data_IF_426657469998
#
_entry.id   IF_426657469998
#
_cell.length_a   1.000
_cell.length_b   1.000
_cell.length_c   1.000
_cell.angle_alpha   90.00
_cell.angle_beta   90.00
_cell.angle_gamma   90.00
#
_symmetry.space_group_name_H-M   'P 1'
#
loop_
_entity.id
_entity.type
_entity.pdbx_description
1 polymer ?
#
# COMPACT_ATOMS: atom_id res chain seq x y z
N UNK A 1 0.44 20.80 -21.31
CA UNK A 1 0.77 19.90 -21.66
C UNK A 1 1.88 19.79 -22.76
N UNK A 2 2.85 19.12 -22.36
CA UNK A 2 4.11 18.75 -23.07
C UNK A 2 3.95 17.51 -24.56
N UNK A 3 4.21 17.31 -25.35
CA UNK A 3 4.09 16.14 -26.14
C UNK A 3 4.33 15.49 -25.49
N UNK A 4 5.68 15.28 -24.44
CA UNK A 4 6.35 14.05 -23.57
C UNK A 4 5.48 13.90 -22.70
N UNK A 5 4.67 14.51 -22.16
CA UNK A 5 3.45 14.00 -21.11
C UNK A 5 2.33 13.61 -21.83
N UNK A 6 1.95 13.42 -22.95
CA UNK A 6 0.66 12.87 -23.49
C UNK A 6 1.46 11.05 -23.75
N UNK A 7 2.68 10.84 -23.85
CA UNK A 7 3.32 10.03 -24.18
C UNK A 7 3.70 8.92 -22.88
N UNK A 8 4.31 9.51 -21.98
CA UNK A 8 4.06 9.09 -20.55
C UNK A 8 2.81 9.03 -20.08
N UNK A 9 1.58 9.39 -20.41
CA UNK A 9 0.74 9.27 -19.83
C UNK A 9 0.11 7.74 -20.34
N UNK A 10 0.23 7.73 -21.67
CA UNK A 10 -0.33 6.60 -22.68
C UNK A 10 0.66 5.27 -21.77
N UNK A 11 1.86 5.06 -21.50
CA UNK A 11 2.72 4.28 -21.08
C UNK A 11 2.42 4.04 -19.67
N UNK A 12 1.79 5.06 -18.80
CA UNK A 12 1.47 4.41 -17.38
C UNK A 12 -0.73 3.71 -17.69
N UNK A 13 -0.64 4.23 -18.63
CA UNK A 13 -2.02 4.02 -18.83
C UNK A 13 -1.96 2.29 -18.99
N UNK A 14 -0.76 1.92 -20.33
CA UNK A 14 -1.61 1.17 -20.92
C UNK A 14 -0.92 -0.30 -19.46
N UNK A 15 0.41 0.23 -18.76
CA UNK A 15 0.90 -0.72 -17.73
C UNK A 15 0.16 -0.72 -16.73
N UNK A 16 -1.06 0.47 -16.56
CA UNK A 16 -1.77 -0.12 -15.05
C UNK A 16 -3.22 -1.17 -15.87
N UNK A 17 -3.35 -0.92 -16.85
CA UNK A 17 -4.41 -1.80 -17.70
C UNK A 17 -4.10 -3.19 -17.60
N UNK A 18 -2.88 -3.42 -18.00
CA UNK A 18 -2.34 -5.07 -17.72
C UNK A 18 -2.08 -5.40 -16.54
N UNK A 19 -1.68 -4.66 -15.14
CA UNK A 19 -1.77 -5.09 -13.68
C UNK A 19 -3.15 -5.13 -13.21
N UNK A 20 -4.21 -4.59 -13.92
CA UNK A 20 -5.28 -4.23 -13.63
C UNK A 20 -5.58 -5.89 -13.99
N UNK A 21 -5.83 -6.12 -15.50
CA UNK A 21 -6.05 -7.50 -15.89
C UNK A 21 -5.86 -8.82 -15.04
N UNK A 22 -4.88 -8.56 -14.38
CA UNK A 22 -4.21 -9.71 -13.79
C UNK A 22 -4.45 -9.55 -12.17
N UNK A 23 -4.50 -8.79 -11.89
CA UNK A 23 -5.30 -8.79 -10.15
C UNK A 23 -6.97 -9.44 -10.48
N UNK A 24 -7.58 -8.93 -11.90
CA UNK A 24 -8.62 -8.97 -11.92
C UNK A 24 -8.99 -10.65 -12.09
N UNK A 25 -8.19 -11.17 -13.00
CA UNK A 25 -7.89 -12.72 -13.01
C UNK A 25 -7.54 -13.55 -11.89
N UNK A 26 -6.76 -13.00 -10.98
CA UNK A 26 -6.41 -13.59 -9.75
C UNK A 26 -7.86 -13.37 -8.94
N UNK A 27 -7.97 -12.18 -9.17
CA UNK A 27 -9.19 -12.36 -7.86
C UNK A 27 -10.50 -13.28 -8.27
N UNK A 28 -10.72 -13.94 -9.71
CA UNK A 28 -11.69 -14.55 -10.46
C UNK A 28 -11.18 -15.79 -9.87
N UNK A 29 -10.37 -16.08 -10.11
CA UNK A 29 -9.57 -18.07 -9.86
C UNK A 29 -9.45 -17.78 -8.19
N UNK A 30 -9.74 -17.36 -7.65
CA UNK A 30 -9.97 -17.50 -5.84
C UNK A 30 -11.35 -16.74 -5.61
N UNK A 31 -12.13 -16.65 -6.48
CA UNK A 31 -13.38 -16.61 -5.86
C UNK A 31 -13.61 -15.09 -5.20
N UNK A 32 -12.95 -14.27 -5.07
CA UNK A 32 -12.43 -12.96 -4.50
C UNK A 32 -12.52 -12.07 -5.34
N UNK A 33 -13.85 -11.27 -4.64
CA UNK A 33 -14.38 -9.73 -5.31
C UNK A 33 -13.37 -8.95 -5.33
N UNK A 34 -13.17 -8.32 -6.35
CA UNK A 34 -11.84 -7.49 -6.79
C UNK A 34 -11.24 -6.39 -6.19
N UNK A 35 -12.58 -5.72 -5.43
CA UNK A 35 -12.73 -4.62 -4.37
C UNK A 35 -12.31 -4.45 -3.25
N UNK A 36 -11.84 -5.72 -2.92
CA UNK A 36 -11.05 -6.62 -1.80
C UNK A 36 -9.31 -6.42 -2.24
N UNK A 37 -9.32 -5.93 -2.61
CA UNK A 37 -7.52 -5.94 -3.32
C UNK A 37 -7.71 -4.91 -3.85
N UNK A 38 -6.65 -3.77 -2.61
CA UNK A 38 -6.05 -2.17 -3.21
C UNK A 38 -5.18 -2.70 -4.27
N UNK A 39 -4.91 -2.01 -5.15
CA UNK A 39 -3.57 -1.68 -5.50
C UNK A 39 -3.05 -0.52 -5.69
N UNK A 40 -1.71 -0.51 -4.86
CA UNK A 40 -0.42 0.51 -4.65
C UNK A 40 0.57 0.36 -5.60
N UNK A 41 0.57 1.59 -6.29
CA UNK A 41 1.06 1.74 -7.17
C UNK A 41 2.73 2.58 -6.50
N UNK A 42 3.76 1.75 -6.19
CA UNK A 42 4.78 2.20 -5.86
C UNK A 42 5.53 3.17 -6.81
N UNK A 43 5.53 4.71 -6.74
CA UNK A 43 6.72 5.34 -6.75
C UNK A 43 7.52 5.74 -6.72
N UNK A 44 8.68 5.18 -5.38
CA UNK A 44 10.14 5.30 -6.01
C UNK A 44 10.95 5.77 -7.15
N UNK A 45 11.72 6.78 -6.60
CA UNK A 45 12.65 6.91 -8.14
C UNK A 45 12.10 7.39 -9.24
N UNK A 46 10.40 8.06 -9.32
CA UNK A 46 9.76 8.36 -10.42
C UNK A 46 9.86 10.03 -9.72
N UNK A 47 9.54 10.82 -10.85
CA UNK A 47 9.34 12.18 -10.64
C UNK A 47 7.80 12.37 -10.15
N UNK A 48 7.09 13.37 -9.43
CA UNK A 48 6.17 13.79 -8.83
C UNK A 48 5.04 13.82 -10.28
N UNK A 49 5.63 14.22 -11.24
CA UNK A 49 5.17 14.00 -12.46
C UNK A 49 4.35 13.14 -13.02
N UNK A 50 4.76 11.90 -12.46
CA UNK A 50 4.77 10.56 -12.82
C UNK A 50 3.87 10.13 -11.78
N UNK A 51 3.84 10.36 -10.90
CA UNK A 51 2.46 10.51 -9.89
C UNK A 51 1.22 11.24 -9.96
N UNK A 52 1.09 12.38 -10.49
CA UNK A 52 0.01 13.38 -11.42
C UNK A 52 -0.33 13.00 -11.84
N UNK A 53 -0.01 12.28 -13.07
CA UNK A 53 0.05 11.04 -14.18
C UNK A 53 -1.13 10.15 -13.74
N UNK A 54 -0.86 9.20 -12.56
CA UNK A 54 -1.52 8.19 -12.01
C UNK A 54 -2.71 8.42 -10.96
N UNK A 55 -2.24 9.56 -10.79
CA UNK A 55 -3.82 10.07 -10.23
C UNK A 55 -5.19 10.72 -11.22
N UNK A 56 -4.36 10.72 -12.33
CA UNK A 56 -5.35 11.49 -13.49
C UNK A 56 -6.37 10.24 -13.65
N UNK A 57 -5.09 9.07 -13.78
CA UNK A 57 -5.68 7.79 -14.52
C UNK A 57 -6.02 6.79 -13.13
N UNK A 58 -6.73 7.63 -12.32
CA UNK A 58 -7.45 6.93 -11.02
C UNK A 58 -6.85 6.52 -9.88
N UNK A 59 -5.91 6.17 -9.92
CA UNK A 59 -4.85 5.57 -8.79
C UNK A 59 -5.23 6.37 -8.20
N UNK A 60 -5.63 5.55 -6.98
CA UNK A 60 -5.20 6.57 -5.58
C UNK A 60 -4.59 6.11 -4.79
N UNK A 61 -4.23 4.72 -4.82
CA UNK A 61 -2.60 4.75 -3.90
C UNK A 61 -1.60 4.75 -4.14
N UNK A 62 -0.29 5.28 -3.52
CA UNK A 62 0.68 5.17 -4.22
C UNK A 62 1.88 5.29 -3.13
N UNK A 63 2.79 4.24 -3.18
CA UNK A 63 3.72 4.14 -2.48
C UNK A 63 5.06 4.39 -2.03
N UNK A 64 5.97 5.54 -1.44
CA UNK A 64 7.19 5.62 -1.29
C UNK A 64 8.18 4.51 -0.42
N UNK A 65 9.11 4.44 -0.81
CA UNK A 65 10.12 3.94 0.84
C UNK A 65 11.12 4.66 1.43
N UNK A 66 11.12 6.39 1.02
CA UNK A 66 12.08 6.85 1.98
C UNK A 66 11.28 8.13 1.80
N UNK A 67 11.48 8.44 3.32
CA UNK A 67 10.70 9.69 3.56
C UNK A 67 10.61 10.86 3.55
N UNK A 68 11.89 11.25 3.07
CA UNK A 68 12.37 12.53 2.35
C UNK A 68 12.00 12.46 1.08
N UNK A 69 12.46 11.41 0.32
CA UNK A 69 11.59 11.63 -0.98
C UNK A 69 10.01 11.52 -1.27
N UNK A 70 9.31 10.95 -0.20
CA UNK A 70 7.89 11.76 -0.24
C UNK A 70 7.50 12.61 -0.05
N UNK A 71 8.08 13.30 1.33
CA UNK A 71 7.71 14.79 1.68
C UNK A 71 7.74 15.52 0.63
N UNK A 72 9.01 15.29 -0.21
CA UNK A 72 9.18 16.42 -1.00
C UNK A 72 7.47 16.03 -2.42
N UNK A 73 7.85 14.83 -2.81
CA UNK A 73 6.69 14.73 -3.99
C UNK A 73 5.34 14.57 -3.38
N UNK A 74 4.70 14.59 -1.82
CA UNK A 74 3.23 15.14 -1.34
C UNK A 74 3.46 16.48 -1.33
N UNK A 75 4.31 17.70 -0.93
CA UNK A 75 4.29 18.90 -1.64
C UNK A 75 3.71 18.92 -3.15
N UNK A 76 4.72 18.48 -3.76
CA UNK A 76 4.85 18.94 -5.11
C UNK A 76 3.66 18.75 -5.85
N UNK A 77 3.40 17.77 -5.71
CA UNK A 77 2.01 16.65 -6.38
C UNK A 77 0.79 17.61 -5.90
N UNK A 78 0.76 18.00 -4.08
CA UNK A 78 -0.49 18.50 -4.03
C UNK A 78 -2.09 17.88 -4.22
N UNK A 79 -1.94 16.91 -4.55
CA UNK A 79 -2.99 16.52 -4.74
C UNK A 79 -3.19 15.27 -3.03
N UNK A 80 -4.67 16.12 -2.71
CA UNK A 80 -4.95 15.44 -1.19
C UNK A 80 -5.77 14.16 -1.22
N UNK A 81 -6.12 13.63 -2.49
CA UNK A 81 -7.38 12.88 -2.82
C UNK A 81 -6.37 11.74 -3.01
N UNK A 82 -5.01 11.68 -3.06
CA UNK A 82 -3.63 10.53 -2.91
C UNK A 82 -3.87 10.04 -1.44
N UNK A 83 -3.67 8.86 -1.49
CA UNK A 83 -3.52 7.63 -0.13
C UNK A 83 -2.05 7.61 -0.38
N UNK A 84 -1.27 8.02 0.84
CA UNK A 84 0.14 7.88 0.30
C UNK A 84 0.58 6.75 1.22
N UNK A 85 1.13 5.70 1.37
CA UNK A 85 1.98 4.74 1.55
C UNK A 85 3.03 4.78 1.84
N UNK A 86 3.44 4.46 3.30
CA UNK A 86 4.77 3.97 3.40
C UNK A 86 5.73 2.48 3.29
N UNK A 87 6.13 2.24 2.30
CA UNK A 87 6.11 0.96 1.75
C UNK A 87 7.67 0.49 1.92
N UNK A 88 8.75 1.28 2.68
CA UNK A 88 9.99 1.22 2.99
C UNK A 88 10.18 0.91 4.73
N UNK A 89 11.27 0.41 4.94
CA UNK A 89 11.96 0.65 5.98
C UNK A 89 11.72 1.99 7.00
N UNK A 90 10.93 2.23 8.26
CA UNK A 90 10.88 3.35 8.78
C UNK A 90 12.01 2.82 9.95
N UNK A 91 11.99 4.25 10.07
CA UNK A 91 13.59 4.32 11.18
C UNK A 91 12.83 5.50 11.80
N UNK A 92 12.94 5.10 13.37
CA UNK A 92 12.19 5.80 14.35
C UNK A 92 12.15 7.84 14.33
N UNK A 93 13.15 7.84 14.07
CA UNK A 93 13.15 9.48 13.82
C UNK A 93 12.41 10.21 13.11
N UNK A 94 11.95 9.45 11.76
CA UNK A 94 11.55 9.73 10.62
C UNK A 94 9.68 9.70 11.38
N UNK A 95 9.45 8.96 12.20
CA UNK A 95 8.12 8.79 12.56
C UNK A 95 7.23 10.19 12.46
N UNK A 96 7.80 11.29 13.26
CA UNK A 96 7.07 12.31 13.24
C UNK A 96 6.95 12.46 11.76
N UNK A 97 7.77 12.43 10.97
CA UNK A 97 7.80 12.95 9.04
C UNK A 97 6.94 12.32 8.82
N UNK A 98 7.03 11.07 8.80
CA UNK A 98 5.96 9.97 7.98
C UNK A 98 4.81 10.26 8.31
N UNK A 99 4.58 10.34 10.10
CA UNK A 99 2.90 10.27 10.59
C UNK A 99 2.18 11.86 10.08
N UNK A 100 2.99 12.82 9.48
CA UNK A 100 2.74 14.14 8.52
C UNK A 100 1.61 13.48 7.16
N UNK A 101 2.25 12.82 6.82
CA UNK A 101 1.39 12.65 5.15
C UNK A 101 1.16 11.10 5.28
N UNK A 102 1.79 10.15 5.55
CA UNK A 102 1.65 9.07 5.34
C UNK A 102 -0.21 8.68 5.81
N UNK A 103 -0.58 8.02 5.00
CA UNK A 103 -2.30 6.93 5.37
C UNK A 103 -1.79 5.71 6.16
N UNK A 104 -0.84 5.14 5.54
CA UNK A 104 -0.28 3.53 5.69
C UNK A 104 0.44 3.61 5.79
N UNK A 105 1.34 2.88 6.97
CA UNK A 105 2.74 2.05 6.67
C UNK A 105 2.47 0.75 7.10
N UNK A 106 3.48 -0.02 5.95
CA UNK A 106 3.75 -1.42 5.75
C UNK A 106 4.95 -1.88 6.72
N UNK A 107 5.45 -1.40 6.61
CA UNK A 107 6.95 -1.57 7.75
C UNK A 107 6.54 -1.43 9.30
N UNK A 108 5.89 -1.89 10.23
CA UNK A 108 5.64 -1.81 11.33
C UNK A 108 5.92 -2.88 12.02
N UNK A 109 7.94 -3.32 12.43
CA UNK A 109 8.70 -4.73 12.97
C UNK A 109 8.67 -4.35 14.58
N UNK A 110 8.26 -3.19 14.68
CA UNK A 110 8.79 -3.30 16.51
C UNK A 110 8.15 -2.26 16.74
N UNK A 111 7.89 -2.49 18.54
CA UNK A 111 6.64 -1.82 19.41
C UNK A 111 7.19 -0.20 19.68
N UNK A 112 8.53 0.37 19.71
CA UNK A 112 8.57 1.65 19.59
C UNK A 112 8.76 2.90 18.69
N UNK A 113 8.26 1.59 17.18
CA UNK A 113 8.02 2.72 16.20
C UNK A 113 6.57 2.93 16.09
N UNK A 114 5.68 2.06 16.63
CA UNK A 114 4.35 2.13 16.83
C UNK A 114 4.16 3.20 17.79
N UNK A 115 4.50 3.21 19.16
CA UNK A 115 4.38 4.24 19.93
C UNK A 115 4.88 5.82 18.92
N UNK A 116 5.86 5.73 18.63
CA UNK A 116 6.68 7.17 17.74
C UNK A 116 5.83 7.36 16.80
N UNK A 117 4.65 6.47 15.84
CA UNK A 117 3.95 7.13 15.40
C UNK A 117 2.34 7.64 15.36
N UNK A 118 1.96 6.93 16.99
CA UNK A 118 0.95 6.91 17.93
C UNK A 118 0.87 8.60 18.17
N UNK A 119 2.44 8.67 19.09
CA UNK A 119 2.58 10.06 19.65
C UNK A 119 1.98 10.76 18.26
N UNK A 120 2.26 11.11 17.26
CA UNK A 120 1.92 12.23 16.54
C UNK A 120 0.43 12.32 15.44
N UNK A 121 -0.38 10.97 16.13
CA UNK A 121 -1.95 11.51 15.48
C UNK A 121 -1.89 10.80 14.32
N UNK A 122 -1.11 10.01 13.88
CA UNK A 122 -1.12 8.91 12.67
C UNK A 122 -2.34 8.24 13.41
N UNK A 123 -3.65 8.53 12.49
CA UNK A 123 -4.58 7.39 12.40
C UNK A 123 -4.49 6.13 11.23
N UNK A 124 -3.64 5.16 12.18
CA UNK A 124 -2.89 4.37 10.99
C UNK A 124 -3.49 3.08 10.77
N UNK A 125 -3.86 3.15 9.44
CA UNK A 125 -4.31 1.58 9.31
C UNK A 125 -3.14 0.87 9.39
N UNK A 126 -2.36 0.20 10.51
CA UNK A 126 -1.07 -0.37 10.77
C UNK A 126 -1.35 -1.64 9.92
N UNK A 127 -0.42 -2.25 8.82
CA UNK A 127 -0.13 -3.27 8.23
C UNK A 127 0.77 -3.64 9.11
N UNK A 128 1.23 -4.55 10.16
CA UNK A 128 2.09 -5.66 10.72
C UNK A 128 2.33 -6.44 9.45
N UNK A 129 3.59 -6.28 9.43
CA UNK A 129 3.96 -7.90 8.68
C UNK A 129 4.60 -8.59 9.75
N UNK A 130 4.30 -9.39 9.99
CA UNK A 130 4.88 -10.81 10.64
C UNK A 130 5.83 -10.86 9.94
N UNK A 131 7.47 -10.62 10.72
CA UNK A 131 8.44 -11.48 9.79
C UNK A 131 8.49 -12.45 10.20
N UNK A 132 7.99 -13.52 9.54
CA UNK A 132 8.63 -14.79 9.10
C UNK A 132 7.96 -15.64 8.22
N UNK A 133 8.95 -15.42 6.97
CA UNK A 133 8.86 -16.47 5.93
C UNK A 133 9.50 -17.96 6.19
N UNK A 134 8.62 -18.86 6.48
CA UNK A 134 9.24 -20.43 6.58
C UNK A 134 9.81 -20.44 5.52
N UNK A 135 11.44 -20.78 5.74
CA UNK A 135 11.65 -21.11 4.66
C UNK A 135 11.25 -22.61 4.30
N UNK A 136 11.53 -22.87 3.01
CA UNK A 136 10.41 -23.91 1.90
C UNK A 136 11.22 -25.15 2.33
N UNK A 137 11.40 -25.36 3.88
CA UNK A 137 11.28 -27.12 4.38
C UNK A 137 10.81 -26.95 5.36
N UNK A 138 9.15 -27.41 5.39
CA UNK A 138 8.27 -28.13 6.34
C UNK A 138 7.04 -27.53 6.06
N UNK A 139 6.49 -28.75 4.84
CA UNK A 139 4.78 -28.31 4.28
C UNK A 139 4.54 -30.39 5.04
N UNK A 140 4.26 -30.70 5.78
CA UNK A 140 3.51 -31.40 6.46
C UNK A 140 1.80 -30.85 6.80
N UNK A 141 0.97 -31.45 6.41
CA UNK A 141 -0.37 -30.83 6.36
C UNK A 141 -0.97 -31.44 7.40
N UNK A 142 -1.11 -30.45 8.24
CA UNK A 142 -2.04 -30.84 9.46
C UNK A 142 -3.39 -30.10 9.02
N UNK A 143 -4.21 -30.89 9.21
CA UNK A 143 -5.48 -30.29 9.05
C UNK A 143 -6.29 -29.86 10.17
N UNK A 144 -6.47 -28.34 10.46
CA UNK A 144 -7.20 -27.84 11.10
C UNK A 144 -8.55 -27.63 10.85
N UNK A 145 -9.47 -28.33 11.54
CA UNK A 145 -10.96 -28.05 11.95
C UNK A 145 -11.20 -26.72 12.47
N UNK A 146 -11.83 -25.42 11.19
CA UNK A 146 -12.49 -24.56 11.76
C UNK A 146 -14.04 -24.54 12.58
N UNK A 147 -13.94 -24.74 13.66
CA UNK A 147 -15.33 -24.48 13.77
C UNK A 147 -16.14 -22.98 13.97
N UNK A 148 -17.05 -23.30 13.14
CA UNK A 148 -17.67 -21.60 13.06
C UNK A 148 -18.58 -20.57 14.03
N UNK A 149 -18.21 -19.65 14.80
CA UNK A 149 -19.03 -19.05 15.98
C UNK A 149 -19.33 -17.83 15.32
N UNK A 150 -20.92 -17.70 15.72
CA UNK A 150 -21.94 -16.84 15.12
C UNK A 150 -21.25 -15.53 14.67
N UNK A 151 -22.03 -14.52 14.09
CA UNK A 151 -22.70 -13.20 14.49
C UNK A 151 -21.96 -12.15 13.87
N UNK A 152 -22.03 -11.41 12.99
CA UNK A 152 -20.96 -10.06 12.89
C UNK A 152 -21.29 -8.81 12.96
N UNK A 153 -20.33 -8.13 14.08
CA UNK A 153 -20.49 -6.69 13.93
C UNK A 153 -19.91 -6.07 13.06
N UNK A 154 -19.61 -4.76 12.27
CA UNK A 154 -19.06 -4.25 11.35
C UNK A 154 -17.29 -3.83 11.14
N UNK A 155 -16.69 -4.48 11.31
CA UNK A 155 -15.28 -4.22 11.42
C UNK A 155 -14.73 -3.27 9.95
N UNK A 156 -13.96 -2.10 10.58
CA UNK A 156 -13.29 -1.94 9.37
C UNK A 156 -11.86 -3.01 9.08
N UNK A 157 -12.59 -2.97 7.44
CA UNK A 157 -11.25 -3.78 6.43
C UNK A 157 -9.96 -4.05 7.44
N UNK A 158 -9.72 -5.16 7.45
CA UNK A 158 -8.27 -5.48 7.95
C UNK A 158 -7.76 -6.51 7.01
N UNK A 159 -6.97 -6.10 6.06
CA UNK A 159 -6.22 -6.82 5.08
C UNK A 159 -5.23 -7.77 5.86
N UNK A 160 -5.25 -9.11 5.21
CA UNK A 160 -4.53 -10.40 5.63
C UNK A 160 -3.55 -10.67 4.55
N UNK A 161 -2.58 -9.90 4.30
CA UNK A 161 -1.85 -10.74 3.34
C UNK A 161 -1.66 -12.70 3.61
N UNK A 162 -2.06 -12.62 3.04
CA UNK A 162 -2.04 -14.62 2.82
C UNK A 162 -0.92 -14.46 1.71
N UNK A 163 -0.06 -15.62 2.29
CA UNK A 163 1.14 -15.77 1.99
C UNK A 163 1.81 -16.61 0.74
#
# INVERSE_FOLDING_TARGET
MTGSDTGRRAQLAAALERVEARVQAACRAAGRPRGDVTLVAVTKTRPASDVALLAELGVRDVGESKAQEAESKVAETGRPELRWHMVGRLQRNKARSVAGWAAVVHSLDRAPLVVALGAHGASSTSSCRSASMPTRREAAPRRATCRPSPTPSPRPTAWCCAG
#
